data_IF_872250938454
#
_entry.id   IF_872250938454
#
_cell.length_a   1.000
_cell.length_b   1.000
_cell.length_c   1.000
_cell.angle_alpha   90.00
_cell.angle_beta   90.00
_cell.angle_gamma   90.00
#
_symmetry.space_group_name_H-M   'P 1'
#
loop_
_entity.id
_entity.type
_entity.pdbx_description
1 polymer ?
#
# COMPACT_ATOMS: atom_id res chain seq x y z
N UNK A 1 1.73 -48.57 -16.80
CA UNK A 1 2.91 -46.94 -16.33
C UNK A 1 1.97 -46.26 -15.84
N UNK A 2 1.41 -46.04 -15.03
CA UNK A 2 0.64 -44.96 -14.21
C UNK A 2 1.79 -43.69 -13.41
N UNK A 3 1.79 -42.30 -14.49
CA UNK A 3 2.42 -41.75 -13.49
C UNK A 3 1.01 -40.70 -13.00
N UNK A 4 1.61 -40.30 -11.69
CA UNK A 4 0.82 -39.23 -10.68
C UNK A 4 1.61 -38.41 -10.70
N UNK A 5 1.11 -37.47 -11.25
CA UNK A 5 1.69 -36.17 -11.46
C UNK A 5 1.60 -35.57 -9.96
N UNK A 6 2.73 -35.18 -8.97
CA UNK A 6 3.06 -34.71 -8.07
C UNK A 6 2.63 -33.07 -7.89
N UNK A 7 1.25 -32.43 -8.45
CA UNK A 7 0.95 -31.33 -7.78
C UNK A 7 0.19 -31.04 -5.90
N UNK A 8 1.24 -31.60 -5.64
CA UNK A 8 0.72 -31.02 -3.94
C UNK A 8 0.92 -29.26 -4.21
N UNK A 9 0.43 -28.67 -3.61
CA UNK A 9 0.30 -27.05 -3.44
C UNK A 9 1.18 -27.29 -2.03
N UNK A 10 2.49 -26.48 -2.74
CA UNK A 10 3.29 -25.67 -1.72
C UNK A 10 2.83 -24.43 -0.46
N UNK A 11 2.20 -25.07 0.26
CA UNK A 11 1.64 -24.21 1.53
C UNK A 11 2.79 -22.91 0.99
N UNK A 12 2.13 -22.06 1.00
CA UNK A 12 3.00 -20.11 0.52
C UNK A 12 3.79 -20.19 2.16
N UNK A 13 5.11 -20.32 2.38
CA UNK A 13 5.43 -20.16 3.90
C UNK A 13 4.90 -18.69 4.16
N UNK A 14 5.15 -18.37 5.77
CA UNK A 14 4.76 -17.10 6.10
C UNK A 14 5.79 -16.08 5.63
N UNK A 15 6.86 -16.19 5.38
CA UNK A 15 7.86 -15.35 4.31
C UNK A 15 7.62 -15.19 3.24
N UNK A 16 7.29 -15.40 2.45
CA UNK A 16 6.74 -15.80 0.88
C UNK A 16 5.22 -14.71 1.01
N UNK A 17 4.42 -14.45 2.04
CA UNK A 17 3.52 -14.02 1.86
C UNK A 17 3.70 -12.48 2.41
N UNK A 18 4.34 -12.53 3.24
CA UNK A 18 4.94 -11.08 4.13
C UNK A 18 5.62 -10.48 2.79
N UNK A 19 6.35 -11.06 1.85
CA UNK A 19 6.98 -10.66 0.96
C UNK A 19 6.30 -9.68 -0.24
N UNK A 20 5.02 -10.68 -0.67
CA UNK A 20 3.74 -10.03 -1.24
C UNK A 20 3.49 -9.17 -1.04
N UNK A 21 2.76 -9.11 0.23
CA UNK A 21 2.39 -7.99 0.82
C UNK A 21 2.90 -6.75 0.94
N UNK A 22 4.39 -6.83 1.19
CA UNK A 22 5.48 -5.55 1.08
C UNK A 22 5.48 -5.17 -0.35
N UNK A 23 5.24 -6.08 -1.36
CA UNK A 23 5.80 -5.42 -2.58
C UNK A 23 4.49 -4.52 -3.00
N UNK A 24 3.13 -5.06 -2.21
CA UNK A 24 1.75 -4.38 -2.71
C UNK A 24 1.41 -2.93 -2.49
N UNK A 25 2.40 -3.02 -1.35
CA UNK A 25 2.25 -1.81 -0.17
C UNK A 25 3.80 -1.00 -0.60
N UNK A 26 5.21 -0.96 -1.51
CA UNK A 26 6.11 -0.24 -1.81
C UNK A 26 5.87 0.64 -2.91
N UNK A 27 5.02 0.88 -3.33
CA UNK A 27 4.46 2.00 -3.90
C UNK A 27 4.51 3.38 -2.54
N UNK A 28 3.90 3.01 -1.66
CA UNK A 28 3.39 4.13 -0.55
C UNK A 28 5.03 4.59 -0.30
N UNK A 29 5.83 3.85 -0.23
CA UNK A 29 7.40 4.11 0.07
C UNK A 29 8.11 4.77 -1.15
N UNK A 30 7.85 4.84 -2.37
CA UNK A 30 7.94 5.25 -3.48
C UNK A 30 8.70 7.10 -3.32
N UNK A 31 9.57 7.58 -4.23
CA UNK A 31 9.90 8.82 -4.16
C UNK A 31 8.61 9.68 -4.61
N UNK A 32 8.57 10.77 -3.32
CA UNK A 32 7.43 12.02 -3.29
C UNK A 32 6.41 12.27 -4.78
N UNK A 33 7.57 12.48 -5.71
CA UNK A 33 6.95 12.48 -7.22
C UNK A 33 6.04 11.85 -7.32
N UNK A 34 6.54 10.28 -7.72
CA UNK A 34 6.07 9.28 -8.14
C UNK A 34 4.81 8.75 -7.20
N UNK A 35 4.63 8.96 -5.71
CA UNK A 35 3.64 8.48 -4.94
C UNK A 35 2.41 9.56 -5.21
N UNK A 36 2.68 10.89 -5.61
CA UNK A 36 1.46 12.10 -5.98
C UNK A 36 1.22 11.96 -7.65
N UNK A 37 1.92 11.46 -8.16
CA UNK A 37 1.01 10.49 -9.16
C UNK A 37 0.15 9.61 -9.35
N UNK A 38 0.74 8.38 -8.65
CA UNK A 38 0.18 7.35 -7.93
C UNK A 38 -1.26 8.18 -7.11
N UNK A 39 -1.51 8.72 -6.31
CA UNK A 39 -2.58 9.35 -5.75
C UNK A 39 -3.63 10.10 -6.76
N UNK A 40 -3.14 11.31 -7.66
CA UNK A 40 -3.43 11.66 -8.67
C UNK A 40 -3.94 10.65 -9.58
N UNK A 41 -3.48 9.50 -9.62
CA UNK A 41 -4.15 8.30 -10.67
C UNK A 41 -5.31 7.74 -10.13
N UNK A 42 -5.47 7.77 -8.57
CA UNK A 42 -6.38 6.77 -7.92
C UNK A 42 -7.00 8.07 -7.70
N UNK A 43 -7.41 8.97 -7.33
CA UNK A 43 -8.69 10.23 -7.84
C UNK A 43 -9.03 10.28 -8.90
N UNK A 44 -8.37 9.89 -10.15
CA UNK A 44 -8.96 10.08 -11.48
C UNK A 44 -9.76 8.77 -12.06
N UNK A 45 -9.39 7.57 -10.97
CA UNK A 45 -10.06 6.35 -11.39
C UNK A 45 -11.74 6.45 -10.28
N UNK A 46 -11.55 7.27 -9.41
CA UNK A 46 -12.43 6.92 -8.54
C UNK A 46 -13.67 8.73 -9.30
N UNK A 47 -13.15 9.09 -10.42
CA UNK A 47 -13.76 10.85 -10.86
C UNK A 47 -15.60 10.32 -10.71
N UNK A 48 -16.25 9.27 -10.21
CA UNK A 48 -17.52 9.12 -10.55
C UNK A 48 -18.08 9.62 -9.29
N UNK A 49 -17.17 9.68 -7.85
CA UNK A 49 -17.74 10.14 -6.70
C UNK A 49 -17.28 11.26 -6.07
N UNK A 50 -17.75 12.07 -5.67
CA UNK A 50 -17.85 13.20 -5.26
C UNK A 50 -16.48 13.43 -4.26
N UNK A 51 -15.99 14.66 -4.48
CA UNK A 51 -14.55 14.80 -3.78
C UNK A 51 -15.20 15.14 -2.14
N UNK A 52 -16.02 15.05 -1.41
CA UNK A 52 -16.44 14.74 -0.48
C UNK A 52 -16.03 13.31 0.33
N UNK A 53 -16.67 12.66 -0.54
CA UNK A 53 -17.00 10.65 -0.35
C UNK A 53 -15.56 10.62 -0.57
N UNK A 54 -14.58 10.97 -1.36
CA UNK A 54 -13.45 10.04 -1.90
C UNK A 54 -12.55 11.01 -0.94
N UNK A 55 -12.56 12.01 -0.70
CA UNK A 55 -11.94 12.61 0.71
C UNK A 55 -11.59 11.88 1.76
N UNK A 56 -13.31 11.72 2.10
CA UNK A 56 -13.43 10.77 3.30
C UNK A 56 -12.68 9.72 3.40
N UNK A 57 -12.96 9.02 2.39
CA UNK A 57 -12.80 7.39 2.22
C UNK A 57 -11.41 7.66 2.30
N UNK A 58 -10.51 7.64 1.45
CA UNK A 58 -8.96 8.13 1.16
C UNK A 58 -8.41 8.40 2.31
N UNK A 59 -9.27 9.36 3.60
CA UNK A 59 -8.16 9.94 4.84
C UNK A 59 -8.22 8.35 5.68
N UNK A 60 -9.55 7.86 5.50
CA UNK A 60 -10.06 6.74 6.41
C UNK A 60 -9.10 5.75 6.08
N UNK A 61 -8.83 5.29 4.83
CA UNK A 61 -7.96 4.62 4.77
C UNK A 61 -6.45 4.64 5.11
N UNK A 62 -6.04 6.13 4.01
CA UNK A 62 -4.71 6.63 5.09
C UNK A 62 -4.61 6.47 6.68
N UNK A 63 -5.32 6.77 6.98
CA UNK A 63 -5.04 6.83 8.73
C UNK A 63 -4.48 5.48 8.88
N UNK A 64 -5.75 4.56 8.95
CA UNK A 64 -5.60 2.90 9.34
C UNK A 64 -4.31 2.32 9.00
N UNK A 65 -3.81 2.86 8.02
CA UNK A 65 -2.73 2.41 7.63
C UNK A 65 -1.50 3.28 8.57
N UNK A 66 -1.21 3.97 8.50
CA UNK A 66 -0.10 5.42 9.42
C UNK A 66 -0.51 4.44 10.73
N UNK A 67 -1.59 4.21 11.60
CA UNK A 67 -1.90 3.66 12.69
C UNK A 67 -1.28 2.46 12.84
N UNK A 68 -0.46 1.88 11.68
CA UNK A 68 -0.16 0.59 12.04
C UNK A 68 1.20 0.55 12.90
N UNK A 69 1.51 -0.27 13.80
CA UNK A 69 2.80 -0.34 14.34
C UNK A 69 4.26 -0.41 12.80
N UNK A 70 3.85 -1.55 12.33
CA UNK A 70 4.67 -1.07 11.01
C UNK A 70 3.78 -1.79 9.97
N UNK A 71 4.31 -0.96 8.38
CA UNK A 71 3.32 -1.32 7.60
C UNK A 71 4.24 -2.16 7.05
N UNK A 72 5.51 -2.22 6.58
CA UNK A 72 5.91 -3.48 5.96
C UNK A 72 6.63 -4.41 7.01
N UNK A 73 6.23 -5.90 6.95
CA UNK A 73 6.74 -7.25 7.70
C UNK A 73 7.41 -7.07 7.76
N UNK A 74 8.37 -6.79 6.40
CA UNK A 74 10.05 -7.78 6.27
C UNK A 74 11.02 -6.38 6.58
N UNK A 75 11.88 -6.79 7.31
CA UNK A 75 13.32 -6.02 7.81
C UNK A 75 13.72 -5.40 6.39
N UNK A 76 14.15 -5.84 5.24
CA UNK A 76 14.48 -5.28 4.46
C UNK A 76 13.52 -3.92 3.60
N UNK A 77 12.12 -4.09 3.59
CA UNK A 77 11.16 -3.45 3.34
C UNK A 77 10.92 -1.99 4.02
N UNK A 78 10.70 -2.86 5.45
CA UNK A 78 10.86 -1.81 6.39
C UNK A 78 12.08 -0.83 6.52
N UNK A 79 13.29 -0.87 6.37
CA UNK A 79 14.27 -0.08 6.35
C UNK A 79 14.40 0.95 5.24
N UNK A 80 13.91 0.36 4.03
CA UNK A 80 13.60 1.21 2.87
C UNK A 80 12.37 1.92 2.58
N UNK A 81 11.46 1.76 3.12
CA UNK A 81 9.98 2.27 2.56
C UNK A 81 9.32 2.85 3.91
N UNK A 82 9.58 2.61 5.15
CA UNK A 82 8.74 2.78 6.37
C UNK A 82 8.43 4.69 6.51
N UNK A 83 10.05 5.31 6.49
CA UNK A 83 10.13 6.20 6.83
C UNK A 83 9.40 7.25 5.78
N UNK A 84 9.50 6.97 4.39
CA UNK A 84 9.07 7.49 2.94
C UNK A 84 7.97 7.39 2.77
N UNK A 85 7.51 6.25 2.99
CA UNK A 85 5.95 5.50 3.42
C UNK A 85 4.67 6.63 4.20
N UNK A 86 5.30 7.00 5.34
CA UNK A 86 4.35 7.62 6.40
C UNK A 86 4.48 8.68 5.96
N UNK A 87 5.94 9.73 5.50
CA UNK A 87 6.13 11.31 5.45
C UNK A 87 4.86 11.75 3.81
N UNK A 88 4.96 10.03 2.86
CA UNK A 88 4.18 10.54 1.55
C UNK A 88 2.78 10.25 2.02
N UNK A 89 2.21 9.46 3.13
CA UNK A 89 0.86 9.42 3.21
C UNK A 89 0.21 10.59 4.34
N UNK A 90 1.14 10.89 4.98
CA UNK A 90 1.04 12.02 6.14
C UNK A 90 0.45 13.40 5.00
N UNK A 91 1.79 13.96 4.42
CA UNK A 91 1.73 14.85 3.09
C UNK A 91 -0.14 14.86 2.45
N UNK A 92 0.04 13.53 1.87
CA UNK A 92 -1.71 13.11 1.70
C UNK A 92 -2.59 13.88 2.35
N UNK A 93 -2.61 13.08 3.54
CA UNK A 93 -4.04 13.67 4.19
C UNK A 93 -3.65 14.76 5.06
N UNK A 94 -3.10 15.53 4.83
CA UNK A 94 -3.13 16.81 5.67
C UNK A 94 -3.77 17.72 4.12
N UNK A 95 -3.43 17.28 3.10
CA UNK A 95 -3.84 18.17 1.73
C UNK A 95 -5.52 17.36 1.69
N UNK A 96 -5.72 16.23 2.11
CA UNK A 96 -7.26 15.75 1.81
C UNK A 96 -8.10 16.26 2.96
N UNK A 97 -7.14 16.84 4.26
CA UNK A 97 -8.32 17.37 5.06
C UNK A 97 -8.47 19.01 5.46
N UNK A 98 -7.46 19.42 4.53
CA UNK A 98 -7.32 20.88 4.24
C UNK A 98 -8.29 21.84 3.17
N UNK A 99 -8.89 21.21 3.03
CA UNK A 99 -9.81 21.27 1.74
C UNK A 99 -11.17 21.45 2.16
#
# INVERSE_FOLDING_TARGET
MSYQLITSPRKLTNETEKTFHDLDLAILGSPKVTYQEYATNIRKEYKHMSDEEFNAGRASFITKIIEKETIFQTEAFHDMFEETARENMRDELEQLTQK
#
